data_IF_400343374351
#
_entry.id   IF_400343374351
#
_cell.length_a   1.000
_cell.length_b   1.000
_cell.length_c   1.000
_cell.angle_alpha   90.00
_cell.angle_beta   90.00
_cell.angle_gamma   90.00
#
_symmetry.space_group_name_H-M   'P 1'
#
loop_
_entity.id
_entity.type
_entity.pdbx_description
1 polymer ?
#
# COMPACT_ATOMS: atom_id res chain seq x y z
N UNK A 1 7.19 -3.79 9.75
CA UNK A 1 6.83 -3.87 8.32
C UNK A 1 7.44 -2.13 8.57
N UNK A 2 8.24 -1.51 7.30
CA UNK A 2 8.37 -0.72 7.46
C UNK A 2 7.70 0.35 6.78
N UNK A 3 7.47 1.77 6.49
CA UNK A 3 6.94 2.77 6.29
C UNK A 3 8.02 2.99 4.77
N UNK A 4 7.00 2.57 3.46
CA UNK A 4 7.63 3.15 1.93
C UNK A 4 7.85 4.75 1.96
N UNK A 5 8.88 5.02 1.42
CA UNK A 5 9.04 5.87 0.66
C UNK A 5 7.78 6.52 -0.13
N UNK A 6 7.76 7.74 -0.87
CA UNK A 6 6.86 8.00 -2.08
C UNK A 6 7.46 7.33 -3.38
N UNK A 7 8.17 6.83 -3.54
CA UNK A 7 8.80 6.16 -4.84
C UNK A 7 8.58 4.57 -4.53
N UNK A 8 8.65 4.32 -3.46
CA UNK A 8 8.67 2.99 -3.17
C UNK A 8 7.02 2.46 -3.13
N UNK A 9 6.10 3.71 -2.68
CA UNK A 9 4.74 3.34 -2.78
C UNK A 9 4.42 3.66 -4.14
N UNK A 10 4.62 4.19 -4.69
CA UNK A 10 3.97 4.06 -6.37
C UNK A 10 4.71 3.54 -7.10
N UNK A 11 5.63 2.43 -7.35
CA UNK A 11 6.14 1.43 -7.63
C UNK A 11 5.14 0.21 -6.89
N UNK A 12 5.08 0.26 -5.41
CA UNK A 12 4.42 -0.50 -5.23
C UNK A 12 2.83 -0.77 -5.43
N UNK A 13 2.33 0.31 -5.69
CA UNK A 13 1.07 1.05 -6.06
C UNK A 13 0.83 0.07 -7.55
N UNK A 14 1.70 0.43 -8.49
CA UNK A 14 1.99 -0.26 -9.97
C UNK A 14 2.34 -2.27 -9.92
N UNK A 15 2.66 -2.41 -8.89
CA UNK A 15 2.64 -3.92 -8.74
C UNK A 15 1.60 -4.55 -8.18
N UNK A 16 1.05 -4.11 -7.32
CA UNK A 16 -0.10 -4.30 -6.89
C UNK A 16 -1.68 -4.50 -7.89
N UNK A 17 -1.75 -3.30 -9.03
CA UNK A 17 -2.34 -2.88 -9.82
C UNK A 17 -2.39 -3.94 -11.19
N UNK A 18 -1.24 -4.33 -10.92
CA UNK A 18 -0.64 -4.85 -12.43
C UNK A 18 -0.55 -7.07 -12.14
N UNK A 19 -0.79 -6.89 -11.15
CA UNK A 19 0.34 -8.41 -10.45
C UNK A 19 1.24 -8.39 -10.33
N UNK A 20 1.88 -8.33 -11.95
CA UNK A 20 3.51 -8.68 -11.98
C UNK A 20 4.09 -8.13 -13.30
N UNK A 21 4.91 -7.76 -13.39
CA UNK A 21 5.79 -6.86 -14.40
C UNK A 21 6.92 -6.69 -14.67
N UNK A 22 7.96 -6.78 -15.05
CA UNK A 22 8.92 -6.16 -15.83
C UNK A 22 9.53 -4.70 -15.46
N UNK A 23 10.45 -4.72 -15.06
CA UNK A 23 10.89 -3.05 -14.66
C UNK A 23 10.59 -1.59 -15.58
N UNK A 24 10.69 -2.39 -17.09
CA UNK A 24 10.39 -1.46 -18.04
C UNK A 24 8.70 -1.37 -18.45
N UNK A 25 7.85 -2.41 -17.69
CA UNK A 25 6.80 -2.04 -17.50
C UNK A 25 6.43 -0.89 -16.83
N UNK A 26 6.87 -1.31 -15.41
CA UNK A 26 6.91 0.08 -14.39
C UNK A 26 7.41 1.40 -14.84
N UNK A 27 8.65 1.69 -15.36
CA UNK A 27 8.75 2.98 -15.58
C UNK A 27 8.08 3.46 -16.54
N UNK A 28 7.01 2.41 -17.17
CA UNK A 28 5.95 2.84 -18.34
C UNK A 28 4.57 3.64 -17.79
N UNK A 29 4.51 3.00 -16.27
CA UNK A 29 3.55 3.94 -15.85
C UNK A 29 3.59 5.01 -14.96
N UNK A 30 4.91 5.38 -14.64
CA UNK A 30 5.87 6.34 -13.78
C UNK A 30 5.16 7.88 -13.61
N UNK A 31 4.34 8.17 -12.64
CA UNK A 31 4.13 9.52 -12.66
C UNK A 31 5.29 10.71 -13.01
N UNK A 32 5.29 11.94 -14.07
CA UNK A 32 6.45 12.50 -14.06
C UNK A 32 6.22 13.47 -12.79
N UNK A 33 8.15 13.58 -12.43
CA UNK A 33 8.83 13.41 -13.24
C UNK A 33 9.32 12.36 -13.22
N UNK A 34 9.20 11.30 -13.93
CA UNK A 34 10.11 9.81 -13.63
C UNK A 34 11.56 9.55 -13.66
N UNK A 35 12.19 8.94 -12.67
CA UNK A 35 13.24 8.70 -12.03
C UNK A 35 13.99 8.18 -13.28
N UNK A 36 15.23 8.32 -12.97
CA UNK A 36 15.92 7.69 -14.18
C UNK A 36 15.88 6.07 -13.86
N UNK A 37 15.96 5.47 -15.20
CA UNK A 37 15.81 4.16 -14.90
C UNK A 37 16.73 3.12 -13.81
N UNK A 38 18.03 3.65 -13.73
CA UNK A 38 18.92 2.58 -12.50
C UNK A 38 18.35 2.97 -11.25
N UNK A 39 17.73 4.20 -11.04
CA UNK A 39 17.42 4.69 -9.59
C UNK A 39 15.81 3.83 -9.54
N UNK A 40 15.29 3.61 -10.51
CA UNK A 40 13.74 2.51 -10.40
C UNK A 40 13.93 1.14 -9.95
N UNK A 41 15.20 0.70 -10.90
CA UNK A 41 15.38 -0.64 -10.69
C UNK A 41 15.91 -0.57 -10.08
N UNK A 42 16.98 0.07 -9.14
CA UNK A 42 17.58 -0.08 -7.70
C UNK A 42 16.68 -0.35 -6.76
N UNK A 43 15.36 0.94 -6.87
CA UNK A 43 14.65 1.15 -5.88
C UNK A 43 13.67 -0.44 -5.70
N UNK A 44 13.60 -1.19 -7.24
CA UNK A 44 12.85 -2.35 -6.94
C UNK A 44 13.55 -3.73 -6.44
N UNK A 45 15.17 -3.20 -6.73
CA UNK A 45 15.78 -4.46 -5.95
C UNK A 45 15.53 -4.42 -4.83
N UNK A 46 15.78 -3.10 -3.97
CA UNK A 46 15.79 -2.71 -2.85
C UNK A 46 14.08 -3.53 -1.78
N UNK A 47 13.11 -3.07 -2.67
CA UNK A 47 11.99 -3.69 -2.63
C UNK A 47 11.96 -5.21 -2.46
N UNK A 48 12.77 -5.66 -3.78
CA UNK A 48 12.66 -7.20 -3.38
C UNK A 48 13.82 -8.18 -2.19
N UNK A 49 14.67 -7.31 -1.67
CA UNK A 49 15.21 -8.02 -0.79
C UNK A 49 14.87 -7.19 0.49
N UNK A 50 13.90 -6.26 0.89
CA UNK A 50 12.84 -6.34 2.21
C UNK A 50 12.00 -7.02 2.00
N UNK A 51 11.47 -7.65 1.45
CA UNK A 51 10.61 -8.92 1.27
C UNK A 51 9.25 -8.53 0.53
N UNK A 52 9.36 -7.11 -0.05
CA UNK A 52 7.92 -6.80 -0.11
C UNK A 52 7.63 -7.48 -1.88
N UNK A 53 8.50 -7.78 -2.70
CA UNK A 53 8.44 -8.02 -3.74
C UNK A 53 9.27 -9.87 -3.73
N UNK A 54 8.96 -10.50 -4.95
CA UNK A 54 10.01 -11.69 -5.45
C UNK A 54 10.23 -11.58 -7.16
N UNK A 55 10.94 -12.22 -7.54
CA UNK A 55 10.91 -12.16 -8.84
C UNK A 55 11.07 -13.45 -9.39
N UNK A 56 10.69 -13.71 -10.95
CA UNK A 56 10.77 -15.44 -11.91
C UNK A 56 11.73 -14.54 -13.25
N UNK A 57 12.97 -15.59 -13.21
CA UNK A 57 13.59 -15.09 -14.17
C UNK A 57 12.63 -15.72 -15.66
N UNK A 58 13.07 -14.78 -16.79
CA UNK A 58 12.58 -15.03 -17.95
C UNK A 58 13.76 -14.59 -19.20
N UNK A 59 15.10 -15.69 -19.21
CA UNK A 59 16.30 -15.32 -19.35
C UNK A 59 17.13 -14.64 -18.57
N UNK A 60 17.24 -13.37 -19.36
CA UNK A 60 17.95 -12.40 -18.45
C UNK A 60 17.07 -11.33 -17.74
N UNK A 61 15.85 -11.21 -18.16
CA UNK A 61 15.16 -10.72 -17.81
C UNK A 61 14.52 -10.99 -16.04
N UNK A 62 14.08 -10.33 -15.64
CA UNK A 62 13.27 -10.42 -13.85
C UNK A 62 11.80 -10.09 -14.14
N UNK A 63 10.87 -10.81 -13.89
CA UNK A 63 9.48 -10.46 -13.70
C UNK A 63 9.12 -10.34 -12.11
N UNK A 64 8.98 -9.04 -11.39
CA UNK A 64 8.77 -8.87 -10.50
C UNK A 64 7.01 -9.14 -9.83
N UNK A 65 6.42 -9.63 -8.35
CA UNK A 65 5.71 -9.68 -8.41
C UNK A 65 5.01 -9.41 -6.76
N UNK A 66 4.58 -8.76 -6.13
CA UNK A 66 4.16 -9.01 -4.86
C UNK A 66 4.27 -9.99 -3.66
N UNK A 67 4.85 -10.18 -2.80
CA UNK A 67 4.72 -10.94 -1.77
C UNK A 67 4.05 -9.91 -0.52
N UNK A 68 4.15 -9.04 -0.32
CA UNK A 68 2.87 -8.26 0.44
C UNK A 68 1.82 -7.87 -0.22
N UNK A 69 0.48 -8.14 0.31
CA UNK A 69 -0.74 -7.90 -0.30
C UNK A 69 -1.09 -6.46 0.24
N UNK A 70 -1.78 -5.85 -0.79
CA UNK A 70 -1.81 -4.16 -0.58
C UNK A 70 -2.93 -4.21 0.80
N UNK A 71 -3.72 -4.97 1.20
CA UNK A 71 -4.61 -5.37 2.53
C UNK A 71 -3.53 -5.10 3.52
N UNK A 72 -2.22 -5.85 3.52
CA UNK A 72 -1.18 -6.15 4.05
C UNK A 72 -0.31 -5.07 4.80
N UNK A 73 -0.10 -4.38 3.75
CA UNK A 73 0.44 -3.09 4.20
C UNK A 73 -0.50 -1.91 4.45
N UNK A 74 -1.36 -2.00 3.90
CA UNK A 74 -2.67 -0.71 4.42
C UNK A 74 -2.67 -0.97 5.69
N UNK A 75 -2.89 -1.95 6.55
CA UNK A 75 -3.34 -2.79 7.80
C UNK A 75 -2.27 -1.84 8.74
N UNK A 76 -1.30 -2.15 8.39
CA UNK A 76 0.14 -2.23 8.95
C UNK A 76 0.44 -0.99 8.91
N UNK A 77 0.73 -0.01 7.87
CA UNK A 77 0.33 1.17 7.80
C UNK A 77 -0.44 2.44 9.06
N UNK A 78 -1.73 1.97 8.78
CA UNK A 78 -2.80 2.79 9.50
C UNK A 78 -3.10 2.29 11.06
N UNK A 79 -2.13 1.00 11.50
CA UNK A 79 -1.99 0.44 12.55
C UNK A 79 -0.80 1.51 13.46
N UNK A 80 0.02 1.59 12.80
CA UNK A 80 1.43 2.45 12.94
C UNK A 80 0.84 4.34 13.08
N UNK A 81 0.04 4.31 12.46
CA UNK A 81 -0.78 5.72 12.17
C UNK A 81 -1.36 6.07 13.49
N UNK A 82 -2.53 5.01 13.82
CA UNK A 82 -3.29 5.15 14.82
C UNK A 82 -3.25 4.97 16.40
N UNK A 83 -1.66 4.36 16.31
CA UNK A 83 -0.86 4.61 17.65
C UNK A 83 0.19 5.13 17.81
N UNK A 84 1.01 5.75 16.92
CA UNK A 84 1.47 6.77 16.83
C UNK A 84 1.06 8.61 16.76
N UNK A 85 0.23 8.91 15.86
CA UNK A 85 -0.19 9.99 15.74
C UNK A 85 -1.92 10.19 16.40
N UNK A 86 -2.38 8.93 16.74
CA UNK A 86 -3.94 9.10 17.20
C UNK A 86 -3.99 8.82 18.75
N UNK A 87 -2.60 8.29 19.34
CA UNK A 87 -2.48 7.53 20.51
C UNK A 87 -3.57 6.63 20.94
N UNK A 88 -3.85 5.74 19.93
CA UNK A 88 -4.95 4.74 19.79
C UNK A 88 -6.51 5.44 20.37
N UNK A 89 -6.54 6.26 20.07
CA UNK A 89 -7.72 7.27 20.78
C UNK A 89 -9.20 6.95 19.47
N UNK A 90 -9.95 5.87 19.65
CA UNK A 90 -10.82 5.96 18.43
C UNK A 90 -12.21 6.78 18.58
N UNK A 91 -12.00 7.57 19.43
CA UNK A 91 -12.98 8.69 19.51
C UNK A 91 -11.96 9.75 18.21
N UNK A 92 -10.81 10.18 18.65
CA UNK A 92 -10.10 11.20 17.62
C UNK A 92 -10.53 10.74 16.10
N UNK A 93 -10.41 9.41 15.88
CA UNK A 93 -10.39 8.41 14.82
C UNK A 93 -11.76 8.60 14.27
N UNK A 94 -12.93 8.61 14.98
CA UNK A 94 -13.95 9.13 14.67
C UNK A 94 -14.14 10.23 14.62
N UNK A 95 -13.49 11.25 14.91
CA UNK A 95 -13.93 13.14 15.17
C UNK A 95 -13.72 13.16 13.41
N UNK A 96 -12.37 12.72 13.20
CA UNK A 96 -11.48 12.77 11.94
C UNK A 96 -12.63 12.68 10.51
N UNK A 97 -13.01 11.43 10.96
CA UNK A 97 -14.02 10.70 9.56
C UNK A 97 -15.37 11.33 9.43
N UNK A 98 -15.84 12.18 10.78
CA UNK A 98 -16.97 12.90 11.01
C UNK A 98 -16.79 14.65 10.30
N UNK A 99 -15.58 14.63 10.59
CA UNK A 99 -15.41 16.33 10.18
C UNK A 99 -14.60 16.78 8.90
N UNK A 100 -13.93 15.90 8.41
CA UNK A 100 -13.44 15.54 7.45
C UNK A 100 -13.71 15.02 6.08
N UNK A 101 -14.41 13.91 6.25
CA UNK A 101 -14.71 13.12 4.98
C UNK A 101 -16.36 13.14 5.11
N UNK A 102 -17.45 14.02 5.92
CA UNK A 102 -18.47 14.11 5.97
C UNK A 102 -19.19 13.30 6.26
N UNK A 103 -18.51 12.18 7.32
CA UNK A 103 -19.34 11.24 7.61
C UNK A 103 -20.56 11.39 9.02
N UNK A 104 -21.65 11.17 8.68
CA UNK A 104 -22.72 11.35 9.99
C UNK A 104 -22.78 10.34 10.41
N UNK A 105 -23.35 10.01 11.48
CA UNK A 105 -23.76 8.67 12.68
C UNK A 105 -23.88 7.54 11.37
N UNK A 106 -25.43 7.45 10.93
CA UNK A 106 -25.92 6.53 10.24
C UNK A 106 -24.95 6.01 9.59
N UNK A 107 -23.96 6.30 8.73
CA UNK A 107 -22.57 6.05 8.00
C UNK A 107 -21.96 5.18 8.75
N UNK A 108 -21.33 5.56 9.99
CA UNK A 108 -20.66 5.03 10.84
C UNK A 108 -21.63 3.98 11.29
N UNK A 109 -22.62 3.72 11.92
CA UNK A 109 -23.81 2.16 12.28
C UNK A 109 -24.20 1.42 11.18
N UNK A 110 -23.46 1.91 9.92
CA UNK A 110 -23.49 1.18 8.54
C UNK A 110 -22.18 0.04 8.45
N UNK A 111 -21.32 1.31 8.84
CA UNK A 111 -20.05 0.49 8.83
C UNK A 111 -19.78 -0.47 10.21
N UNK A 112 -19.88 -0.06 10.80
CA UNK A 112 -19.92 -1.26 12.25
C UNK A 112 -20.63 -2.16 11.85
N UNK A 113 -22.10 -2.66 11.34
CA UNK A 113 -22.93 -3.75 11.25
C UNK A 113 -21.87 -4.11 9.81
N UNK A 114 -21.52 -3.22 8.77
CA UNK A 114 -20.69 -4.63 7.68
C UNK A 114 -19.52 -5.19 8.31
N UNK A 115 -18.83 -4.79 9.19
CA UNK A 115 -17.61 -5.20 10.20
C UNK A 115 -18.59 -6.20 10.88
N UNK A 116 -19.31 -6.35 11.78
CA UNK A 116 -19.83 -7.15 12.38
C UNK A 116 -20.22 -8.63 11.51
N UNK A 117 -20.90 -7.93 10.47
CA UNK A 117 -21.28 -9.28 9.17
C UNK A 117 -20.21 -10.41 8.86
N UNK A 118 -19.17 -9.16 8.63
CA UNK A 118 -17.72 -9.68 7.89
C UNK A 118 -17.53 -10.60 8.97
N UNK A 119 -17.42 -10.25 10.73
CA UNK A 119 -16.33 -11.49 11.23
C UNK A 119 -17.83 -12.64 12.09
N UNK A 120 -18.59 -12.83 11.27
CA UNK A 120 -19.47 -13.65 11.60
C UNK A 120 -19.50 -15.04 10.70
N UNK A 121 -18.51 -15.12 10.28
CA UNK A 121 -18.14 -16.40 9.71
C UNK A 121 -17.05 -17.38 10.12
#
# INVERSE_FOLDING_TARGET
MNHLNPLEEEIMQLFWELEKAFPKEIIAYLKEPIPPYNTVLSTIRKLEKEGYLAFRRFGKSHQYYPLVKKGEYSRSFFKKLYHKYLNGDKAELLSYFMEEEDMDTEDIKKLLKSMKDKNHD
#
